data_IF_500569795696
#
_entry.id   IF_500569795696
#
_cell.length_a   1.000
_cell.length_b   1.000
_cell.length_c   1.000
_cell.angle_alpha   90.00
_cell.angle_beta   90.00
_cell.angle_gamma   90.00
#
_symmetry.space_group_name_H-M   'P 1'
#
loop_
_entity.id
_entity.type
_entity.pdbx_description
1 polymer ?
#
# COMPACT_ATOMS: atom_id res chain seq x y z
N UNK A 1 4.38 25.58 11.52
CA UNK A 1 2.91 25.21 10.70
C UNK A 1 2.88 23.72 10.37
N UNK A 2 4.17 24.47 9.11
CA UNK A 2 4.41 23.10 8.00
C UNK A 2 4.37 21.60 8.37
N UNK A 3 5.36 21.62 9.26
CA UNK A 3 5.35 20.05 10.08
C UNK A 3 4.13 19.31 10.22
N UNK A 4 2.86 19.80 11.12
CA UNK A 4 2.00 18.69 11.45
C UNK A 4 1.37 18.59 10.07
N UNK A 5 1.38 19.68 9.01
CA UNK A 5 0.44 19.12 7.80
C UNK A 5 1.10 17.74 7.30
N UNK A 6 1.71 17.36 7.23
CA UNK A 6 2.33 16.47 6.39
C UNK A 6 1.81 15.35 7.74
N UNK A 7 2.35 15.31 8.91
CA UNK A 7 1.35 14.47 9.96
C UNK A 7 0.20 13.95 9.87
N UNK A 8 -1.02 15.07 9.46
CA UNK A 8 -2.28 15.45 8.77
C UNK A 8 -2.47 14.71 7.25
N UNK A 9 -1.93 14.89 6.75
CA UNK A 9 -2.04 14.24 5.37
C UNK A 9 -1.33 12.92 5.43
N UNK A 10 -0.15 12.41 6.00
CA UNK A 10 0.12 10.52 5.69
C UNK A 10 -1.20 9.98 6.51
N UNK A 11 -1.68 10.76 7.50
CA UNK A 11 -2.74 10.27 8.76
C UNK A 11 -3.90 9.73 7.56
N UNK A 12 -4.30 11.07 6.96
CA UNK A 12 -5.50 10.50 6.39
C UNK A 12 -5.44 9.73 5.01
N UNK A 13 -4.34 10.11 4.33
CA UNK A 13 -4.06 9.04 3.14
C UNK A 13 -4.03 7.74 3.54
N UNK A 14 -3.04 7.22 5.06
CA UNK A 14 -3.35 6.29 5.41
C UNK A 14 -4.63 5.84 5.53
N UNK A 15 -5.51 6.12 6.20
CA UNK A 15 -6.99 5.87 6.53
C UNK A 15 -8.17 5.40 5.18
N UNK A 16 -7.65 6.61 4.20
CA UNK A 16 -8.14 6.00 2.58
C UNK A 16 -7.61 4.80 2.13
N UNK A 17 -6.24 4.42 2.55
CA UNK A 17 -5.84 3.48 1.58
C UNK A 17 -6.28 2.27 2.57
N UNK A 18 -6.31 2.41 4.15
CA UNK A 18 -7.12 1.13 4.97
C UNK A 18 -8.82 0.92 4.97
N UNK A 19 -9.56 1.84 4.44
CA UNK A 19 -10.96 2.17 4.22
C UNK A 19 -11.05 1.15 3.00
N UNK A 20 -10.40 1.87 1.88
CA UNK A 20 -10.04 0.71 0.74
C UNK A 20 -9.99 -0.21 0.29
N UNK A 21 -9.59 -1.12 1.40
CA UNK A 21 -9.34 -2.27 1.76
C UNK A 21 -10.78 -2.74 1.79
N UNK A 22 -11.77 -2.40 3.24
CA UNK A 22 -13.00 -2.69 3.13
C UNK A 22 -14.13 -2.24 2.37
N UNK A 23 -14.01 -1.43 1.91
CA UNK A 23 -14.95 -0.85 0.63
C UNK A 23 -15.29 -1.98 -0.61
N UNK A 24 -13.88 -2.40 -1.03
CA UNK A 24 -13.90 -2.78 -2.35
C UNK A 24 -13.07 -4.52 -2.28
N UNK A 25 -13.17 -5.30 -0.77
CA UNK A 25 -12.28 -6.52 -0.65
C UNK A 25 -12.65 -7.68 -1.49
N UNK A 26 -13.51 -7.34 -2.37
CA UNK A 26 -13.54 -8.37 -4.07
C UNK A 26 -12.73 -8.12 -4.84
N UNK A 27 -12.01 -6.98 -5.43
CA UNK A 27 -11.32 -6.91 -6.60
C UNK A 27 -9.83 -6.87 -6.26
N UNK A 28 -9.31 -7.82 -6.12
CA UNK A 28 -7.74 -7.63 -6.17
C UNK A 28 -7.03 -6.53 -6.62
N UNK A 29 -7.73 -6.26 -7.58
CA UNK A 29 -6.78 -4.96 -7.57
C UNK A 29 -6.62 -3.79 -7.03
N UNK A 30 -7.96 -3.68 -6.36
CA UNK A 30 -8.30 -2.45 -5.40
C UNK A 30 -7.41 -2.89 -4.27
N UNK A 31 -7.23 -4.43 -3.63
CA UNK A 31 -6.30 -4.10 -2.86
C UNK A 31 -5.14 -4.32 -3.07
N UNK A 32 -4.64 -4.34 -3.62
CA UNK A 32 -3.00 -3.95 -4.19
C UNK A 32 -3.07 -2.43 -4.41
N UNK A 33 -3.86 -1.63 -4.94
CA UNK A 33 -4.12 -0.04 -4.73
C UNK A 33 -4.10 0.30 -3.23
N UNK A 34 -4.71 -0.31 -2.68
CA UNK A 34 -4.94 0.17 -0.94
C UNK A 34 -4.05 0.23 -0.30
N UNK A 35 -3.21 -1.03 -0.55
CA UNK A 35 -1.81 -1.73 0.60
C UNK A 35 -0.67 -0.41 -0.29
N UNK A 36 -0.44 -0.14 -1.71
CA UNK A 36 0.45 0.73 -1.81
C UNK A 36 0.10 2.33 -1.21
N UNK A 37 -1.35 2.40 -1.48
CA UNK A 37 -1.39 3.55 -0.91
C UNK A 37 -1.27 4.21 0.51
N UNK A 38 -1.22 2.58 1.34
CA UNK A 38 -0.91 2.43 2.51
C UNK A 38 1.05 3.03 2.85
N UNK A 39 1.25 2.39 2.00
CA UNK A 39 3.27 2.27 1.73
C UNK A 39 3.38 3.84 1.30
N UNK A 40 2.60 4.58 0.64
CA UNK A 40 2.61 6.15 -0.10
C UNK A 40 2.88 6.67 1.16
N UNK A 41 1.78 6.38 1.79
CA UNK A 41 1.58 7.32 3.74
C UNK A 41 2.68 7.46 4.55
N UNK A 42 3.00 5.75 4.58
CA UNK A 42 4.08 5.22 5.61
C UNK A 42 5.44 6.25 4.77
N UNK A 43 5.55 6.25 3.58
CA UNK A 43 6.95 7.08 3.15
C UNK A 43 6.53 8.93 3.64
N UNK A 44 5.86 9.34 3.29
CA UNK A 44 5.14 10.59 3.38
C UNK A 44 5.25 10.75 5.08
N UNK A 45 5.08 10.28 5.66
CA UNK A 45 5.66 10.16 6.98
C UNK A 45 7.37 10.00 7.78
N UNK A 46 7.80 8.99 7.02
CA UNK A 46 9.03 9.23 7.03
C UNK A 46 9.95 10.38 6.81
N UNK A 47 9.58 11.11 5.58
CA UNK A 47 10.30 12.32 4.54
C UNK A 47 9.81 13.11 5.80
N UNK A 48 8.38 13.38 6.24
CA UNK A 48 7.89 14.21 7.46
C UNK A 48 8.67 14.34 8.74
N UNK A 49 9.14 13.19 9.75
CA UNK A 49 9.70 12.98 10.41
C UNK A 49 11.08 13.44 9.94
N UNK A 50 12.08 12.84 9.22
CA UNK A 50 13.48 13.36 8.70
C UNK A 50 13.76 15.06 9.02
N UNK A 51 12.52 15.61 7.91
CA UNK A 51 12.16 17.23 8.07
C UNK A 51 12.01 17.53 9.45
N UNK A 52 11.46 17.39 10.38
CA UNK A 52 11.14 17.95 11.97
C UNK A 52 12.21 17.52 12.76
N UNK A 53 12.98 16.52 12.88
CA UNK A 53 14.45 15.76 13.51
C UNK A 53 15.18 16.60 13.06
N UNK A 54 15.59 16.93 11.54
CA UNK A 54 16.32 17.17 11.13
C UNK A 54 17.17 16.74 10.61
N UNK A 55 17.32 15.31 10.20
CA UNK A 55 18.14 14.08 10.22
C UNK A 55 17.66 13.09 8.86
N UNK A 56 18.86 12.52 8.23
CA UNK A 56 18.70 12.22 7.21
C UNK A 56 17.96 10.60 7.20
N UNK A 57 17.99 10.00 8.09
CA UNK A 57 17.69 8.95 8.40
C UNK A 57 15.81 8.32 8.17
N UNK A 58 15.67 9.28 8.20
CA UNK A 58 13.45 8.80 7.53
C UNK A 58 13.79 9.08 6.07
N UNK A 59 14.55 9.73 5.44
CA UNK A 59 14.57 9.83 3.87
C UNK A 59 15.18 8.48 3.23
N UNK A 60 16.40 8.10 3.94
CA UNK A 60 16.82 6.36 3.89
C UNK A 60 15.67 5.60 4.10
N UNK A 61 15.10 5.56 4.92
CA UNK A 61 14.09 4.56 5.24
C UNK A 61 12.82 4.62 4.07
N UNK A 62 12.51 5.91 3.74
CA UNK A 62 11.67 5.86 2.73
C UNK A 62 12.17 5.46 1.26
N UNK A 63 13.53 5.93 1.27
CA UNK A 63 13.88 4.71 -0.15
C UNK A 63 14.07 3.15 0.03
N UNK A 64 13.77 2.42 1.13
CA UNK A 64 13.78 1.53 1.34
C UNK A 64 12.54 1.10 0.99
N UNK A 65 11.43 1.60 1.34
CA UNK A 65 10.42 1.37 1.54
C UNK A 65 9.49 1.57 0.14
N UNK A 66 10.28 2.53 -0.60
CA UNK A 66 10.17 2.48 -2.22
C UNK A 66 10.18 1.69 -2.95
N UNK A 67 11.63 0.80 -2.76
CA UNK A 67 12.44 -0.34 -3.38
C UNK A 67 11.41 -1.68 -2.82
N UNK A 68 10.88 -1.76 -2.00
CA UNK A 68 9.96 -2.89 -1.25
C UNK A 68 8.74 -2.81 -1.85
N UNK A 69 7.57 -1.68 -1.97
CA UNK A 69 6.57 -0.79 -2.89
C UNK A 69 7.09 -1.82 -4.56
N UNK A 70 7.70 -1.92 -4.94
CA UNK A 70 8.21 -1.68 -6.26
C UNK A 70 8.40 -3.49 -6.19
N UNK A 71 9.05 -4.03 -5.09
CA UNK A 71 8.62 -4.97 -5.97
C UNK A 71 7.52 -5.72 -5.08
N UNK A 72 7.17 -5.78 -4.46
CA UNK A 72 5.90 -6.01 -4.00
C UNK A 72 4.63 -5.97 -5.24
N UNK A 73 4.42 -5.28 -5.82
CA UNK A 73 3.48 -4.41 -6.87
C UNK A 73 4.26 -5.37 -8.21
N UNK A 74 5.54 -5.61 -8.28
CA UNK A 74 5.59 -6.75 -9.62
C UNK A 74 5.46 -8.12 -9.19
N UNK A 75 5.12 -8.46 -8.08
CA UNK A 75 5.11 -10.16 -7.43
C UNK A 75 3.52 -10.46 -7.50
N UNK A 76 2.88 -9.05 -6.82
CA UNK A 76 1.15 -8.63 -6.50
C UNK A 76 0.37 -9.12 -7.84
N UNK A 77 1.07 -8.23 -9.20
CA UNK A 77 0.81 -8.11 -9.90
C UNK A 77 0.91 -9.48 -11.23
N UNK A 78 1.95 -10.31 -10.79
CA UNK A 78 2.17 -11.29 -11.60
C UNK A 78 1.26 -12.41 -10.84
N UNK A 79 1.15 -12.68 -10.00
CA UNK A 79 -0.09 -13.51 -9.00
C UNK A 79 -1.41 -13.04 -9.66
N UNK A 80 -1.64 -11.85 -9.35
CA UNK A 80 -3.16 -11.74 -10.30
C UNK A 80 -3.11 -12.08 -11.57
N UNK A 81 -1.97 -11.47 -12.48
CA UNK A 81 -2.11 -12.43 -14.11
C UNK A 81 -2.32 -13.71 -13.88
N UNK A 82 -1.54 -14.71 -13.12
CA UNK A 82 -1.36 -16.22 -13.28
C UNK A 82 -2.92 -16.47 -12.26
N UNK A 83 -3.37 -15.84 -11.91
CA UNK A 83 -4.98 -16.16 -11.02
C UNK A 83 -5.85 -15.54 -12.00
N UNK A 84 -5.68 -14.71 -12.81
CA UNK A 84 -6.76 -14.13 -13.49
C UNK A 84 -7.13 -15.30 -14.88
N UNK A 85 -5.82 -15.36 -15.63
CA UNK A 85 -5.80 -16.59 -16.51
C UNK A 85 -6.39 -18.07 -16.25
N UNK A 86 -6.13 -18.41 -14.65
CA UNK A 86 -7.09 -19.16 -14.70
C UNK A 86 -8.22 -19.68 -13.69
N UNK A 87 -9.32 -18.20 -13.16
CA UNK A 87 -9.84 -18.22 -12.68
C UNK A 87 -11.05 -17.23 -13.55
N UNK A 88 -10.39 -16.58 -14.92
CA UNK A 88 -11.52 -15.33 -15.33
C UNK A 88 -11.95 -14.83 -14.65
N UNK A 89 -11.47 -14.22 -13.04
CA UNK A 89 -12.42 -13.41 -12.61
C UNK A 89 -10.83 -12.55 -11.82
N UNK A 90 -11.18 -11.82 -11.22
CA UNK A 90 -10.36 -11.23 -10.37
C UNK A 90 -10.84 -10.79 -9.29
N UNK A 91 -12.23 -11.31 -8.30
CA UNK A 91 -12.79 -11.46 -7.61
C UNK A 91 -12.30 -12.29 -6.70
N UNK A 92 -11.78 -11.76 -5.32
CA UNK A 92 -11.21 -12.47 -4.40
C UNK A 92 -12.23 -13.71 -3.86
N UNK A 93 -13.22 -14.06 -3.96
CA UNK A 93 -14.47 -15.09 -3.22
C UNK A 93 -14.43 -16.16 -3.98
N UNK A 94 -14.01 -15.85 -5.40
CA UNK A 94 -13.66 -17.39 -5.69
C UNK A 94 -12.37 -18.33 -5.48
N UNK A 95 -11.39 -17.70 -4.53
CA UNK A 95 -10.48 -18.36 -3.49
C UNK A 95 -11.12 -19.70 -2.76
N UNK A 96 -11.92 -19.36 -2.35
CA UNK A 96 -13.00 -20.79 -1.53
C UNK A 96 -12.27 -22.51 -1.71
N UNK A 97 -11.68 -22.49 -1.81
CA UNK A 97 -11.23 -24.36 -2.31
C UNK A 97 -10.85 -24.78 -1.17
N UNK A 98 -10.20 -24.07 -0.27
CA UNK A 98 -9.72 -25.09 0.84
C UNK A 98 -10.69 -24.75 1.85
N UNK A 99 -11.23 -25.65 2.25
CA UNK A 99 -12.10 -26.06 3.30
C UNK A 99 -11.64 -27.18 4.26
N UNK A 100 -11.29 -27.10 5.51
CA UNK A 100 -10.96 -27.91 6.77
C UNK A 100 -12.23 -28.18 7.09
#
# INVERSE_FOLDING_TARGET
MESFNFLILSSLVFSFGFLGIFINRKNLITILMSIELMLLSANINFVGFSNILGDLSGQIFSLFILVVAAAEAAIGLAILTIFFKKSNSISVDSINRLKG
#
